data_IF_989167195946
#
_entry.id   IF_989167195946
#
_cell.length_a   1.000
_cell.length_b   1.000
_cell.length_c   1.000
_cell.angle_alpha   90.00
_cell.angle_beta   90.00
_cell.angle_gamma   90.00
#
_symmetry.space_group_name_H-M   'P 1'
#
loop_
_entity.id
_entity.type
_entity.pdbx_description
1 polymer ?
#
# COMPACT_ATOMS: atom_id res chain seq x y z
N UNK A 1 -7.76 -31.03 -38.42
CA UNK A 1 -6.32 -30.69 -38.23
C UNK A 1 -6.35 -29.30 -39.96
N UNK A 2 -6.83 -29.57 -40.81
CA UNK A 2 -6.35 -28.42 -41.97
C UNK A 2 -7.16 -27.09 -41.83
N UNK A 3 -8.15 -26.71 -41.04
CA UNK A 3 -8.82 -25.64 -41.15
C UNK A 3 -7.71 -24.72 -40.23
N UNK A 4 -6.96 -25.05 -39.37
CA UNK A 4 -6.51 -23.97 -38.81
C UNK A 4 -5.42 -23.49 -39.71
N UNK A 5 -4.58 -24.59 -40.11
CA UNK A 5 -3.26 -24.20 -41.04
C UNK A 5 -3.87 -23.05 -42.23
N UNK A 6 -5.27 -23.92 -42.69
CA UNK A 6 -6.22 -22.52 -43.97
C UNK A 6 -5.82 -21.36 -43.41
N UNK A 7 -6.39 -21.40 -41.97
CA UNK A 7 -6.89 -19.93 -41.35
C UNK A 7 -5.63 -19.09 -41.01
N UNK A 8 -4.93 -19.60 -40.54
CA UNK A 8 -3.23 -19.11 -39.98
C UNK A 8 -2.57 -18.62 -41.51
N UNK A 9 -2.86 -19.15 -42.65
CA UNK A 9 -1.90 -18.98 -43.91
C UNK A 9 -2.75 -17.54 -44.52
N UNK A 10 -4.60 -17.68 -44.37
CA UNK A 10 -5.44 -16.82 -44.69
C UNK A 10 -4.88 -15.36 -44.10
N UNK A 11 -4.75 -15.38 -42.50
CA UNK A 11 -4.54 -14.79 -41.93
C UNK A 11 -3.26 -13.88 -42.39
N UNK A 12 -2.29 -14.57 -42.66
CA UNK A 12 -0.78 -13.59 -43.09
C UNK A 12 -0.67 -13.02 -44.46
N UNK A 13 -1.65 -13.81 -45.24
CA UNK A 13 -1.82 -12.88 -46.23
C UNK A 13 -2.67 -11.81 -46.63
N UNK A 14 -3.44 -11.56 -45.32
CA UNK A 14 -4.63 -10.40 -45.62
C UNK A 14 -4.69 -9.35 -44.45
N UNK A 15 -3.56 -8.09 -45.24
CA UNK A 15 -3.03 -7.05 -44.55
C UNK A 15 -4.57 -6.62 -43.59
N UNK A 16 -5.69 -6.10 -44.09
CA UNK A 16 -6.77 -5.59 -42.94
C UNK A 16 -7.14 -6.63 -42.23
N UNK A 17 -6.91 -7.87 -42.30
CA UNK A 17 -7.44 -9.01 -41.13
C UNK A 17 -6.37 -8.72 -39.71
N UNK A 18 -4.99 -8.25 -40.06
CA UNK A 18 -3.96 -8.31 -39.16
C UNK A 18 -4.36 -6.89 -38.65
N UNK A 19 -4.48 -5.51 -38.94
CA UNK A 19 -5.03 -4.46 -38.56
C UNK A 19 -5.99 -5.25 -37.74
N UNK A 20 -7.23 -5.17 -38.12
CA UNK A 20 -8.35 -5.95 -37.37
C UNK A 20 -7.41 -6.54 -35.61
N UNK A 21 -7.01 -7.17 -36.32
CA UNK A 21 -6.26 -7.96 -34.60
C UNK A 21 -5.41 -7.03 -33.80
N UNK A 22 -4.69 -6.16 -34.41
CA UNK A 22 -3.91 -5.30 -33.15
C UNK A 22 -4.77 -4.58 -32.91
N UNK A 23 -5.97 -3.96 -33.06
CA UNK A 23 -6.87 -2.68 -32.96
C UNK A 23 -7.19 -3.34 -32.06
N UNK A 24 -8.25 -4.62 -32.25
CA UNK A 24 -8.43 -5.11 -30.78
C UNK A 24 -7.71 -5.75 -29.73
N UNK A 25 -6.31 -6.17 -29.76
CA UNK A 25 -5.80 -6.77 -28.77
C UNK A 25 -5.26 -4.99 -27.79
N UNK A 26 -5.20 -3.74 -29.00
CA UNK A 26 -4.97 -2.80 -28.06
C UNK A 26 -6.23 -2.57 -27.42
N UNK A 27 -7.07 -2.70 -27.61
CA UNK A 27 -8.63 -2.28 -26.69
C UNK A 27 -8.16 -3.41 -25.49
N UNK A 28 -7.73 -4.31 -25.72
CA UNK A 28 -8.01 -5.10 -24.66
C UNK A 28 -6.55 -5.45 -23.96
N UNK A 29 -5.71 -4.83 -24.51
CA UNK A 29 -4.76 -4.49 -23.31
C UNK A 29 -4.63 -3.52 -22.79
N UNK A 30 -5.76 -2.19 -23.04
CA UNK A 30 -5.77 -1.53 -22.88
C UNK A 30 -6.59 -1.33 -21.27
N UNK A 31 -7.32 -2.16 -21.49
CA UNK A 31 -8.56 -3.03 -20.47
C UNK A 31 -7.88 -3.31 -19.14
N UNK A 32 -6.84 -4.34 -19.44
CA UNK A 32 -5.79 -5.18 -18.60
C UNK A 32 -5.61 -4.37 -18.04
N UNK A 33 -4.92 -3.41 -18.67
CA UNK A 33 -3.55 -2.72 -17.91
C UNK A 33 -4.60 -1.82 -16.89
N UNK A 34 -5.40 -0.67 -17.29
CA UNK A 34 -6.34 -0.31 -16.39
C UNK A 34 -6.69 -0.79 -15.37
N UNK A 35 -7.35 -1.99 -15.34
CA UNK A 35 -7.71 -3.29 -14.25
C UNK A 35 -6.80 -3.32 -13.28
N UNK A 36 -5.31 -3.78 -14.11
CA UNK A 36 -4.06 -3.97 -13.18
C UNK A 36 -3.63 -3.46 -12.31
N UNK A 37 -3.64 -1.94 -12.99
CA UNK A 37 -3.19 -0.50 -11.87
C UNK A 37 -3.98 -0.39 -11.00
N UNK A 38 -5.71 -0.45 -11.46
CA UNK A 38 -6.35 -0.53 -9.90
C UNK A 38 -6.63 -1.21 -8.74
N UNK A 39 -6.19 -2.23 -9.42
CA UNK A 39 -6.16 -3.98 -8.17
C UNK A 39 -4.57 -3.33 -7.21
N UNK A 40 -3.54 -3.01 -8.03
CA UNK A 40 -2.20 -3.01 -7.41
C UNK A 40 -2.17 -1.82 -6.47
N UNK A 41 -3.01 -0.72 -6.68
CA UNK A 41 -2.85 0.51 -6.20
C UNK A 41 -4.29 0.07 -5.38
N UNK A 42 -5.40 -0.61 -4.98
CA UNK A 42 -5.63 -0.80 -3.57
C UNK A 42 -4.92 -1.44 -2.51
N UNK A 43 -4.07 -2.63 -3.24
CA UNK A 43 -3.17 -3.16 -2.25
C UNK A 43 -2.35 -2.72 -1.63
N UNK A 44 -1.81 -1.37 -2.89
CA UNK A 44 -0.51 -0.57 -1.85
C UNK A 44 -1.14 0.05 -1.14
N UNK A 45 -2.30 1.15 -1.40
CA UNK A 45 -2.95 1.68 -0.50
C UNK A 45 -3.23 1.26 0.75
N UNK A 46 -3.98 -0.10 0.73
CA UNK A 46 -3.93 -0.76 1.89
C UNK A 46 -2.90 -1.27 2.87
N UNK A 47 -1.96 -1.48 2.05
CA UNK A 47 -1.06 -1.74 3.18
C UNK A 47 0.11 -0.38 3.50
N UNK A 48 -0.18 0.91 2.87
CA UNK A 48 0.40 1.59 3.29
C UNK A 48 -0.03 2.47 4.72
N UNK A 49 -1.52 1.77 4.52
CA UNK A 49 -2.53 2.73 5.64
C UNK A 49 -2.12 1.80 7.07
N UNK A 50 -2.22 0.16 6.93
CA UNK A 50 -1.93 -1.12 7.43
C UNK A 50 -0.70 -0.51 8.21
N UNK A 51 0.46 -0.39 7.38
CA UNK A 51 1.96 -0.76 8.17
C UNK A 51 2.53 -0.20 9.27
N UNK A 52 1.22 0.34 9.92
CA UNK A 52 2.11 1.15 11.48
C UNK A 52 1.11 1.03 12.56
N UNK A 53 0.00 1.42 12.29
CA UNK A 53 -1.46 1.53 13.21
C UNK A 53 -1.79 0.81 13.58
N UNK A 54 -2.12 1.08 14.86
CA UNK A 54 -3.71 -0.15 15.41
C UNK A 54 -4.72 0.27 14.60
N UNK A 55 -5.76 -0.52 15.44
CA UNK A 55 -7.37 -0.69 14.32
C UNK A 55 -7.70 0.53 14.97
N UNK A 56 -7.69 1.14 16.42
CA UNK A 56 -8.17 1.85 16.89
C UNK A 56 -7.03 2.46 17.70
N UNK A 57 -6.27 4.17 17.62
CA UNK A 57 -5.74 5.25 18.00
C UNK A 57 -6.13 6.08 19.27
N UNK A 58 -5.91 6.31 20.36
CA UNK A 58 -6.22 7.02 21.22
C UNK A 58 -4.89 8.12 21.74
N UNK A 59 -5.06 9.43 21.09
CA UNK A 59 -4.33 10.13 21.23
C UNK A 59 -5.27 11.30 22.19
N UNK A 60 -3.66 12.28 23.15
CA UNK A 60 -4.53 13.38 23.45
C UNK A 60 -4.57 14.63 22.18
N UNK A 61 -5.54 15.52 22.76
CA UNK A 61 -5.14 16.76 21.96
C UNK A 61 -4.44 17.73 22.62
N UNK A 62 -3.59 17.50 23.61
CA UNK A 62 -2.38 18.50 23.90
C UNK A 62 -1.14 17.76 23.77
N UNK A 63 -0.21 18.89 23.49
CA UNK A 63 1.08 18.48 22.80
C UNK A 63 1.76 17.71 24.21
N UNK A 64 1.18 17.51 25.76
CA UNK A 64 1.69 17.24 26.94
C UNK A 64 1.53 15.34 26.74
N UNK A 65 0.59 15.13 26.17
CA UNK A 65 0.80 13.74 25.78
C UNK A 65 0.00 13.19 26.87
N UNK A 66 -0.09 11.90 26.92
CA UNK A 66 -1.06 11.39 27.96
C UNK A 66 -0.45 11.03 29.11
N UNK A 67 -0.74 11.92 30.49
CA UNK A 67 -0.09 12.02 31.61
C UNK A 67 -0.40 10.42 32.33
N UNK A 68 -1.19 9.54 32.55
CA UNK A 68 -0.88 8.18 32.88
C UNK A 68 -1.93 7.29 31.90
N UNK A 69 -0.98 6.78 31.20
CA UNK A 69 -1.68 6.16 30.22
C UNK A 69 -1.81 4.22 30.91
N UNK A 70 -1.77 3.96 31.90
CA UNK A 70 -2.43 2.60 32.49
C UNK A 70 -3.57 3.10 33.22
N UNK A 71 -3.70 4.55 33.83
CA UNK A 71 -4.99 4.65 34.07
C UNK A 71 -6.51 4.72 32.96
N UNK A 72 -6.12 4.97 31.70
CA UNK A 72 -6.46 4.98 30.39
C UNK A 72 -6.91 3.92 29.83
N UNK A 73 -5.78 3.10 29.89
CA UNK A 73 -5.92 1.75 29.40
C UNK A 73 -7.19 1.01 30.23
N UNK A 74 -6.83 1.29 31.61
CA UNK A 74 -7.94 0.78 32.34
C UNK A 74 -9.37 0.99 32.39
N UNK A 75 -9.54 1.95 31.75
CA UNK A 75 -10.70 2.78 31.45
C UNK A 75 -11.55 2.10 30.41
N UNK A 76 -10.15 2.05 29.39
CA UNK A 76 -10.94 1.29 28.06
C UNK A 76 -10.86 0.08 27.96
N UNK A 77 -10.12 -0.92 28.88
CA UNK A 77 -10.56 -2.41 29.16
C UNK A 77 -11.71 -2.33 30.42
N UNK A 78 -12.51 -1.63 30.41
CA UNK A 78 -13.38 -1.41 31.36
C UNK A 78 -15.07 -1.37 30.61
N UNK A 79 -14.90 -0.39 29.41
CA UNK A 79 -15.69 -0.08 28.57
C UNK A 79 -15.49 -1.41 27.52
N UNK A 80 -14.50 -1.64 27.02
CA UNK A 80 -14.47 -2.57 25.58
C UNK A 80 -13.53 -4.04 25.93
N UNK A 81 -13.02 -3.79 27.07
CA UNK A 81 -12.15 -5.17 27.09
C UNK A 81 -12.79 -6.36 26.16
N UNK A 82 -13.99 -6.96 26.47
CA UNK A 82 -14.08 -8.50 25.32
C UNK A 82 -13.77 -7.67 23.95
N UNK A 83 -13.37 -7.18 23.35
CA UNK A 83 -13.14 -6.49 22.15
C UNK A 83 -11.58 -6.18 21.65
N UNK A 84 -11.01 -5.98 22.47
CA UNK A 84 -9.35 -5.58 22.75
C UNK A 84 -8.56 -6.93 22.55
N UNK A 85 -7.92 -7.41 21.97
CA UNK A 85 -6.77 -8.13 21.60
C UNK A 85 -5.60 -8.33 21.88
N UNK A 86 -5.33 -6.58 22.23
CA UNK A 86 -4.05 -6.42 22.90
C UNK A 86 -4.19 -4.52 22.93
N UNK A 87 -3.64 -3.81 24.10
CA UNK A 87 -3.61 -2.59 24.24
C UNK A 87 -1.43 -2.20 24.39
N UNK A 88 -1.20 -1.10 23.53
CA UNK A 88 0.18 -0.83 24.02
C UNK A 88 -0.03 0.62 24.24
N UNK A 89 0.70 1.59 25.27
CA UNK A 89 1.00 2.85 25.04
C UNK A 89 2.26 3.14 24.25
N UNK A 90 1.64 3.96 23.13
CA UNK A 90 2.57 4.55 22.50
C UNK A 90 3.08 6.06 22.39
N UNK A 91 4.38 6.37 22.29
CA UNK A 91 4.94 7.81 22.29
C UNK A 91 5.34 7.93 20.74
N UNK A 92 4.89 9.04 20.25
CA UNK A 92 5.05 9.94 18.90
C UNK A 92 5.46 11.22 19.12
N UNK A 93 7.07 11.34 18.30
CA UNK A 93 7.60 12.61 18.68
C UNK A 93 8.14 12.41 16.92
N UNK A 94 7.78 14.00 16.43
CA UNK A 94 9.02 14.27 15.43
C UNK A 94 10.65 13.98 15.83
N UNK A 95 11.25 14.29 14.69
CA UNK A 95 12.55 13.47 14.91
C UNK A 95 12.94 13.79 14.00
N UNK A 96 14.67 13.87 13.73
CA UNK A 96 15.44 13.77 12.74
C UNK A 96 16.47 12.39 12.31
N UNK A 97 16.61 11.60 11.28
CA UNK A 97 17.56 10.72 11.39
C UNK A 97 18.73 11.21 10.15
N UNK A 98 19.66 10.70 10.92
CA UNK A 98 20.56 11.40 9.68
C UNK A 98 21.65 9.47 9.62
N UNK A 99 21.53 9.34 8.29
CA UNK A 99 21.98 8.44 7.87
C UNK A 99 23.34 8.38 7.22
N UNK A 100 24.43 7.32 7.33
CA UNK A 100 25.21 7.63 6.35
C UNK A 100 25.42 6.47 5.42
N UNK A 101 25.39 6.81 3.78
CA UNK A 101 25.65 5.88 3.05
C UNK A 101 26.71 5.20 2.71
N UNK A 102 26.86 4.00 3.10
CA UNK A 102 27.82 3.11 3.18
C UNK A 102 28.75 2.91 1.69
N UNK A 103 27.86 3.31 0.83
CA UNK A 103 28.77 3.21 -0.42
C UNK A 103 29.30 4.22 -1.24
N UNK A 104 28.06 5.62 -0.85
CA UNK A 104 28.12 6.33 -1.73
C UNK A 104 29.20 7.61 -0.85
N UNK A 105 28.94 7.32 0.75
CA UNK A 105 29.55 8.32 1.60
C UNK A 105 28.77 9.56 2.36
N UNK A 106 27.76 9.92 1.31
CA UNK A 106 27.15 10.87 1.41
C UNK A 106 26.11 10.71 2.98
N UNK A 107 26.00 11.95 3.43
CA UNK A 107 25.19 11.85 4.99
C UNK A 107 23.55 12.78 4.74
N UNK A 108 22.79 11.69 4.34
CA UNK A 108 21.21 12.02 4.16
C UNK A 108 20.57 12.08 5.63
N UNK A 109 20.22 13.44 5.67
CA UNK A 109 19.24 13.55 7.04
C UNK A 109 18.13 14.10 6.75
N UNK A 110 16.92 13.39 7.16
CA UNK A 110 16.33 13.05 6.79
C UNK A 110 14.74 13.41 8.31
N UNK A 111 13.78 14.40 8.00
CA UNK A 111 12.75 14.06 9.51
C UNK A 111 11.59 12.86 9.67
N UNK A 112 11.51 12.46 10.56
CA UNK A 112 10.88 10.73 10.19
C UNK A 112 9.92 11.49 12.15
N UNK A 113 8.67 10.30 11.83
CA UNK A 113 7.83 10.64 12.84
C UNK A 113 8.06 9.08 14.04
N UNK A 114 8.82 9.86 14.92
CA UNK A 114 9.49 8.49 15.70
C UNK A 114 7.96 8.05 16.55
N UNK A 115 8.05 6.45 16.35
CA UNK A 115 6.90 5.70 17.40
C UNK A 115 7.93 5.10 18.49
N UNK A 116 7.84 5.01 19.48
CA UNK A 116 8.21 4.27 20.93
C UNK A 116 6.48 3.52 21.60
N UNK A 117 7.21 1.81 21.16
CA UNK A 117 6.48 1.48 22.35
C UNK A 117 6.83 0.99 23.51
#
# INVERSE_FOLDING_TARGET
>A
MYKLLLCVRYLRTRYIALASIISVMLGVATMIVVNSVMAGFTSEMRDRIKGVLADVVVEARSMDGIEDSKAQMAVIEEAAGEFIAAMTPTVEVPAMVTYNDPVTGETFTQPIQLIGI
#
